data_IF_156439645224
#
_entry.id   IF_156439645224
#
_cell.length_a   1.000
_cell.length_b   1.000
_cell.length_c   1.000
_cell.angle_alpha   90.00
_cell.angle_beta   90.00
_cell.angle_gamma   90.00
#
_symmetry.space_group_name_H-M   'P 1'
#
loop_
_entity.id
_entity.type
_entity.pdbx_description
1 polymer ?
#
# COMPACT_ATOMS: atom_id res chain seq x y z
N UNK A 1 -0.61 -47.10 -13.63
CA UNK A 1 -0.93 -46.41 -11.93
C UNK A 1 0.44 -45.45 -12.05
N UNK A 2 -0.30 -44.52 -12.28
CA UNK A 2 0.75 -43.18 -12.75
C UNK A 2 0.84 -42.82 -10.70
N UNK A 3 1.53 -43.10 -10.05
CA UNK A 3 1.59 -42.52 -8.57
C UNK A 3 2.32 -41.22 -8.85
N UNK A 4 1.46 -39.98 -8.92
CA UNK A 4 1.85 -38.89 -8.65
C UNK A 4 1.68 -38.77 -7.37
N UNK A 5 3.26 -38.76 -6.89
CA UNK A 5 3.73 -38.19 -6.52
C UNK A 5 3.74 -36.78 -5.90
N UNK A 6 3.04 -36.08 -5.30
CA UNK A 6 2.50 -34.62 -4.61
C UNK A 6 3.93 -34.70 -4.04
N UNK A 7 4.55 -33.80 -4.86
CA UNK A 7 5.93 -33.42 -4.23
C UNK A 7 5.45 -32.61 -2.92
N UNK A 8 6.74 -32.64 -1.67
CA UNK A 8 6.95 -32.30 -0.88
C UNK A 8 7.09 -30.82 -0.90
N UNK A 9 6.60 -29.57 -0.37
CA UNK A 9 6.58 -28.48 0.23
C UNK A 9 8.02 -28.23 0.13
N UNK A 10 9.09 -27.14 -0.70
CA UNK A 10 10.52 -26.95 -0.20
C UNK A 10 10.29 -26.20 0.69
N UNK A 11 10.65 -26.80 2.14
CA UNK A 11 10.38 -25.67 3.48
C UNK A 11 11.53 -24.36 3.27
N UNK A 12 12.58 -24.54 2.80
CA UNK A 12 13.39 -23.04 2.19
C UNK A 12 12.53 -22.17 1.36
N UNK A 13 11.93 -22.68 0.29
CA UNK A 13 11.67 -22.03 -0.83
C UNK A 13 10.71 -20.89 0.05
N UNK A 14 9.58 -22.01 0.76
CA UNK A 14 8.37 -21.50 1.53
C UNK A 14 8.96 -20.20 2.76
N UNK A 15 10.00 -20.71 2.89
CA UNK A 15 10.71 -19.36 3.93
C UNK A 15 11.21 -18.13 3.42
N UNK A 16 11.50 -18.19 1.95
CA UNK A 16 12.28 -17.20 1.36
C UNK A 16 10.84 -16.19 0.92
N UNK A 17 9.66 -16.67 0.37
CA UNK A 17 8.16 -16.52 -0.12
C UNK A 17 8.31 -15.24 1.41
N UNK A 18 8.03 -16.52 3.05
CA UNK A 18 7.69 -15.93 3.27
C UNK A 18 8.18 -14.55 4.34
N UNK A 19 9.43 -14.49 4.16
CA UNK A 19 10.34 -13.44 4.51
C UNK A 19 10.02 -12.22 3.24
N UNK A 20 9.73 -12.62 2.16
CA UNK A 20 9.37 -10.99 1.30
C UNK A 20 8.20 -11.20 1.47
N UNK A 21 7.02 -12.22 2.11
CA UNK A 21 5.85 -11.08 2.16
C UNK A 21 6.12 -10.11 3.55
N UNK A 22 6.69 -10.76 4.86
CA UNK A 22 7.34 -9.81 5.64
C UNK A 22 8.01 -8.74 5.40
N UNK A 23 8.64 -8.57 4.38
CA UNK A 23 9.51 -7.64 4.18
C UNK A 23 8.36 -6.44 3.25
N UNK A 24 7.45 -6.69 2.44
CA UNK A 24 6.62 -5.91 1.70
C UNK A 24 5.57 -5.16 2.71
N UNK A 25 5.33 -6.31 3.96
CA UNK A 25 4.16 -5.47 4.70
C UNK A 25 4.92 -4.64 5.65
N UNK A 26 6.17 -4.79 6.25
CA UNK A 26 6.66 -3.61 6.64
C UNK A 26 7.26 -2.49 5.93
N UNK A 27 7.24 -2.70 4.23
CA UNK A 27 7.45 -1.61 3.52
C UNK A 27 6.36 -0.72 3.87
N UNK A 28 5.20 -1.71 3.67
CA UNK A 28 4.00 -0.82 4.10
C UNK A 28 3.59 -0.25 5.17
N UNK A 29 4.38 -0.63 6.14
CA UNK A 29 3.77 0.33 7.30
C UNK A 29 4.84 1.18 7.51
N UNK A 30 5.73 0.96 6.81
CA UNK A 30 7.04 2.29 6.84
C UNK A 30 6.73 3.65 6.18
N UNK A 31 5.75 3.48 4.87
CA UNK A 31 5.18 4.30 3.97
C UNK A 31 4.12 5.01 4.97
N UNK A 32 3.00 4.37 5.76
CA UNK A 32 2.47 5.54 6.66
C UNK A 32 3.09 5.67 7.67
N UNK A 33 4.30 5.56 8.01
CA UNK A 33 5.18 6.17 9.16
C UNK A 33 5.63 7.26 8.97
N UNK A 34 6.47 7.57 7.61
CA UNK A 34 6.92 8.32 7.15
C UNK A 34 5.59 9.42 6.14
N UNK A 35 4.44 9.05 5.82
CA UNK A 35 3.73 9.63 5.39
C UNK A 35 3.09 10.95 6.70
N UNK A 36 2.95 10.56 7.97
CA UNK A 36 2.52 10.87 9.33
C UNK A 36 3.82 11.95 9.56
N UNK A 37 4.75 11.53 9.64
CA UNK A 37 5.82 12.44 9.78
C UNK A 37 6.23 13.68 9.44
N UNK A 38 5.91 13.84 7.99
CA UNK A 38 5.99 14.62 6.67
C UNK A 38 4.60 15.63 7.21
N UNK A 39 3.66 14.98 7.02
CA UNK A 39 2.10 15.72 6.98
C UNK A 39 2.69 16.45 8.44
N UNK A 40 2.68 16.07 10.05
CA UNK A 40 2.61 16.27 10.78
C UNK A 40 3.94 17.48 10.45
N UNK A 41 4.86 17.34 10.16
CA UNK A 41 5.80 18.75 10.27
C UNK A 41 5.25 19.99 9.16
N UNK A 42 4.68 19.85 8.15
CA UNK A 42 3.92 20.39 7.50
C UNK A 42 2.92 20.92 8.02
N UNK A 43 2.07 20.63 9.21
CA UNK A 43 0.73 21.15 10.02
C UNK A 43 1.98 21.76 10.87
N UNK A 44 2.80 21.58 11.95
CA UNK A 44 3.42 22.78 12.42
C UNK A 44 3.96 23.95 12.06
N UNK A 45 4.56 23.93 10.38
CA UNK A 45 5.11 24.92 9.22
C UNK A 45 3.72 25.67 9.21
N UNK A 46 2.88 25.13 8.80
CA UNK A 46 1.32 25.62 8.70
C UNK A 46 0.78 27.04 9.44
N UNK A 47 0.68 25.99 10.67
CA UNK A 47 0.45 26.89 12.06
C UNK A 47 1.65 28.24 12.67
N UNK A 48 2.40 27.81 12.70
CA UNK A 48 3.30 28.75 13.33
C UNK A 48 4.11 30.08 12.05
N UNK A 49 3.90 29.89 10.74
CA UNK A 49 4.57 30.62 10.18
C UNK A 49 3.86 30.90 8.93
N UNK A 50 2.89 30.34 8.44
CA UNK A 50 2.35 30.52 7.04
C UNK A 50 1.80 31.93 7.15
N UNK A 51 1.90 32.85 6.04
CA UNK A 51 1.50 34.34 5.39
C UNK A 51 0.06 33.11 4.92
N UNK A 52 -0.94 33.94 4.55
CA UNK A 52 -2.10 33.41 3.51
C UNK A 52 -1.66 33.14 2.63
N UNK A 53 -1.33 33.18 1.76
CA UNK A 53 -0.72 32.62 -0.06
C UNK A 53 0.16 31.45 0.87
N UNK A 54 1.33 31.66 1.66
CA UNK A 54 1.64 30.56 2.14
C UNK A 54 0.67 28.94 2.51
N UNK A 55 -0.21 29.33 3.27
CA UNK A 55 -1.19 28.07 4.14
C UNK A 55 -2.25 27.32 2.75
N UNK A 56 -2.15 27.93 1.32
CA UNK A 56 -2.51 27.10 0.31
C UNK A 56 -2.00 26.21 -0.47
N UNK A 57 -0.58 27.06 -0.33
CA UNK A 57 0.53 26.24 -1.34
C UNK A 57 1.41 24.90 -0.50
N UNK A 58 1.18 25.51 1.22
CA UNK A 58 1.35 23.67 1.59
C UNK A 58 0.34 22.92 2.18
N UNK A 59 -1.00 23.21 2.25
CA UNK A 59 -2.12 22.06 2.28
C UNK A 59 -1.53 21.53 0.41
N UNK A 60 -1.70 22.10 -0.29
CA UNK A 60 -1.73 21.38 -1.43
C UNK A 60 -0.16 20.66 -1.57
N UNK A 61 0.87 20.78 -1.02
CA UNK A 61 1.76 20.25 -0.91
C UNK A 61 1.44 18.60 -0.14
N UNK A 62 1.03 18.94 1.00
CA UNK A 62 0.65 17.70 1.62
C UNK A 62 -0.37 17.16 1.33
N UNK A 63 -1.44 17.33 0.04
CA UNK A 63 -1.90 16.70 -0.70
C UNK A 63 -1.36 15.61 -1.73
N UNK A 64 -0.15 16.28 -2.55
CA UNK A 64 0.42 15.74 -2.73
C UNK A 64 1.74 14.63 -2.50
N UNK A 65 2.24 14.83 -1.27
CA UNK A 65 2.56 14.05 -0.62
C UNK A 65 1.93 12.77 -0.01
N UNK A 66 0.57 12.88 0.55
CA UNK A 66 -0.28 11.63 0.85
C UNK A 66 -0.49 11.02 -0.27
N UNK A 67 -1.28 11.73 -1.22
CA UNK A 67 -1.12 10.66 -2.79
C UNK A 67 0.13 9.97 -2.86
N UNK A 68 1.26 10.63 -3.40
CA UNK A 68 2.74 9.75 -3.03
C UNK A 68 2.78 8.24 -2.14
N UNK A 69 2.77 9.07 -0.85
CA UNK A 69 2.66 7.74 0.15
C UNK A 69 1.23 6.51 -0.05
N UNK A 70 0.27 7.32 -0.91
CA UNK A 70 -1.04 6.13 -0.60
C UNK A 70 -0.48 5.31 -1.26
N UNK A 71 0.18 5.79 -2.62
CA UNK A 71 0.63 5.20 -4.10
C UNK A 71 1.68 4.08 -3.93
N UNK A 72 2.74 4.21 -3.13
CA UNK A 72 3.88 3.10 -2.48
C UNK A 72 3.16 2.16 -2.03
N UNK A 73 2.24 2.82 -0.55
CA UNK A 73 1.12 1.89 0.47
C UNK A 73 0.93 0.74 -0.25
N UNK A 74 0.46 1.32 -1.72
CA UNK A 74 -1.15 0.14 -1.99
C UNK A 74 0.06 -0.51 -2.92
N UNK A 75 1.16 0.16 -3.93
CA UNK A 75 1.57 -0.86 -4.42
C UNK A 75 3.00 -1.85 -3.45
N UNK A 76 2.94 -2.14 -2.04
CA UNK A 76 3.72 -2.70 -1.14
C UNK A 76 2.35 -3.85 -0.86
N UNK A 77 1.32 -3.53 -0.57
CA UNK A 77 -0.01 -4.39 -0.08
C UNK A 77 -0.40 -5.32 -1.56
N UNK A 78 0.12 -4.52 -2.83
CA UNK A 78 -0.45 -5.42 -4.02
C UNK A 78 0.85 -6.66 -4.30
N UNK A 79 1.94 -6.10 -4.05
CA UNK A 79 3.10 -7.29 -3.97
C UNK A 79 2.90 -8.10 -2.45
N UNK A 80 2.37 -7.63 -1.89
CA UNK A 80 2.25 -8.66 -0.93
C UNK A 80 1.35 -9.92 -0.88
N UNK A 81 -0.04 -9.11 -0.96
CA UNK A 81 -1.20 -10.34 -1.56
C UNK A 81 -0.61 -11.57 -2.87
N UNK A 82 0.05 -10.92 -4.12
CA UNK A 82 0.80 -11.47 -4.73
C UNK A 82 1.72 -12.54 -4.48
N UNK A 83 2.42 -12.00 -3.54
CA UNK A 83 3.26 -13.05 -2.03
C UNK A 83 2.76 -14.35 -1.86
N UNK A 84 1.53 -13.87 -0.70
CA UNK A 84 0.92 -14.68 -0.56
C UNK A 84 0.06 -15.59 -1.23
N UNK A 85 -0.31 -15.29 -2.64
CA UNK A 85 -0.87 -16.31 -3.54
C UNK A 85 0.14 -17.51 -3.92
N UNK A 86 1.81 -17.08 -4.16
CA UNK A 86 2.32 -17.38 -4.37
C UNK A 86 2.62 -18.62 -3.08
N UNK A 87 2.64 -18.19 -1.77
CA UNK A 87 2.89 -18.95 -0.71
C UNK A 87 2.10 -20.38 -1.04
N UNK A 88 0.34 -19.67 -1.15
CA UNK A 88 -0.48 -20.76 -1.29
C UNK A 88 -0.12 -22.09 -2.14
N UNK A 89 0.24 -21.66 -3.45
CA UNK A 89 0.34 -22.16 -4.87
C UNK A 89 1.95 -23.54 -3.98
N UNK A 90 2.33 -22.94 -3.37
CA UNK A 90 4.07 -23.25 -3.39
C UNK A 90 3.75 -24.39 -2.37
N UNK A 91 3.00 -24.14 -1.51
CA UNK A 91 2.83 -24.95 0.06
C UNK A 91 1.44 -26.09 -0.66
N UNK A 92 0.69 -26.17 -1.67
CA UNK A 92 -0.09 -26.98 -2.09
C UNK A 92 -1.39 -26.79 -1.88
N UNK A 93 -1.80 -25.86 -1.38
CA UNK A 93 -3.00 -25.01 -0.43
C UNK A 93 -4.11 -24.87 -1.66
N UNK A 94 -3.91 -25.13 -2.85
CA UNK A 94 -4.27 -24.62 -4.04
C UNK A 94 -4.85 -25.77 -4.87
N UNK A 95 -5.78 -26.28 -4.76
CA UNK A 95 -6.18 -27.75 -5.74
C UNK A 95 -5.65 -28.01 -7.20
N UNK A 96 -6.11 -26.73 -7.89
CA UNK A 96 -5.98 -26.80 -9.20
C UNK A 96 -5.19 -26.06 -9.93
N UNK A 97 -3.71 -26.19 -10.86
CA UNK A 97 -2.82 -25.22 -11.41
C UNK A 97 -3.39 -25.43 -12.97
N UNK A 98 -3.80 -24.31 -13.86
CA UNK A 98 -3.45 -24.90 -15.17
C UNK A 98 -1.51 -25.13 -15.06
N UNK A 99 -1.50 -26.25 -15.49
CA UNK A 99 -0.21 -26.76 -16.25
C UNK A 99 0.65 -25.58 -16.32
N UNK A 100 0.36 -24.55 -17.20
CA UNK A 100 0.75 -23.07 -17.78
C UNK A 100 1.09 -22.20 -16.11
N UNK A 101 0.90 -22.76 -15.38
CA UNK A 101 0.94 -22.15 -13.76
C UNK A 101 1.78 -22.67 -13.22
N UNK A 102 2.60 -24.00 -13.30
CA UNK A 102 3.54 -24.60 -12.67
C UNK A 102 4.55 -24.01 -12.36
N UNK A 103 5.14 -23.70 -11.15
CA UNK A 103 6.34 -23.36 -11.04
C UNK A 103 7.65 -24.12 -10.48
N UNK A 104 8.72 -23.36 -11.08
CA UNK A 104 9.88 -23.99 -11.09
C UNK A 104 10.01 -23.92 -9.76
N UNK A 105 11.09 -24.79 -9.33
CA UNK A 105 11.77 -24.90 -8.17
C UNK A 105 12.22 -23.39 -7.76
N UNK A 106 12.09 -22.51 -6.72
CA UNK A 106 13.03 -21.71 -5.88
C UNK A 106 12.07 -20.39 -6.97
N UNK A 107 11.32 -20.68 -8.26
CA UNK A 107 10.50 -19.32 -8.53
C UNK A 107 10.13 -18.15 -7.71
N UNK A 108 10.16 -17.29 -7.64
CA UNK A 108 10.07 -16.15 -6.95
C UNK A 108 8.74 -15.31 -7.34
N UNK A 109 8.43 -15.73 -8.93
CA UNK A 109 7.64 -14.84 -9.75
C UNK A 109 6.00 -14.75 -9.69
N UNK A 110 5.68 -13.52 -9.33
CA UNK A 110 4.08 -13.40 -8.80
C UNK A 110 3.34 -14.22 -10.01
N UNK A 111 2.21 -15.26 -9.52
CA UNK A 111 1.58 -15.79 -10.56
C UNK A 111 0.57 -14.91 -11.38
N UNK A 112 0.47 -14.69 -12.49
CA UNK A 112 -0.52 -14.28 -13.39
C UNK A 112 -1.81 -13.89 -12.77
N UNK A 113 -2.33 -14.97 -12.29
CA UNK A 113 -3.53 -15.00 -11.39
C UNK A 113 -3.79 -13.75 -10.16
N UNK A 114 -2.55 -13.27 -9.65
CA UNK A 114 -2.33 -12.55 -8.91
C UNK A 114 -2.03 -11.11 -9.50
N UNK A 115 -1.94 -10.89 -10.49
CA UNK A 115 -1.58 -9.74 -11.24
C UNK A 115 -2.74 -9.29 -12.04
N UNK A 116 -2.33 -7.57 -11.93
CA UNK A 116 -3.75 -7.14 -13.26
C UNK A 116 -4.09 -5.46 -12.20
N UNK A 117 -4.64 -4.32 -13.59
CA UNK A 117 -5.09 -3.27 -12.43
C UNK A 117 -6.28 -4.01 -11.81
N UNK A 118 -7.48 -4.61 -11.64
CA UNK A 118 -8.37 -4.89 -11.09
C UNK A 118 -7.72 -5.72 -9.32
N UNK A 119 -6.69 -5.84 -9.35
CA UNK A 119 -6.03 -6.76 -8.27
C UNK A 119 -5.03 -5.38 -7.55
N UNK A 120 -4.31 -4.46 -8.43
CA UNK A 120 -4.28 -3.31 -7.68
C UNK A 120 -5.25 -2.07 -7.25
N UNK A 121 -6.80 -1.85 -8.34
CA UNK A 121 -7.59 -1.49 -7.49
C UNK A 121 -8.34 -1.77 -6.20
N UNK A 122 -8.03 -3.48 -6.00
CA UNK A 122 -8.78 -3.97 -4.88
C UNK A 122 -7.47 -3.56 -3.46
N UNK A 123 -6.31 -3.77 -3.74
CA UNK A 123 -5.56 -3.23 -3.02
C UNK A 123 -5.47 -1.54 -2.31
N UNK A 124 -5.94 -0.76 -3.44
CA UNK A 124 -5.84 0.16 -3.05
C UNK A 124 -7.02 1.07 -2.41
N UNK A 125 -8.28 0.48 -2.40
CA UNK A 125 -9.32 0.37 -1.72
C UNK A 125 -9.33 -0.92 -0.74
N UNK A 126 -8.44 -1.00 -0.25
CA UNK A 126 -8.35 -1.75 1.33
C UNK A 126 -8.67 -1.25 2.02
N UNK A 127 -9.51 -1.47 3.12
CA UNK A 127 -9.62 -1.08 4.32
C UNK A 127 -8.72 -0.22 5.35
N UNK A 128 -7.44 -0.98 5.18
CA UNK A 128 -5.94 -0.30 5.84
C UNK A 128 -5.89 0.62 4.95
N UNK A 129 -5.34 0.90 3.39
CA UNK A 129 -5.18 1.94 3.04
C UNK A 129 -6.31 3.38 2.85
N UNK A 130 -7.48 2.81 2.11
CA UNK A 130 -8.68 3.52 2.30
C UNK A 130 -8.86 4.42 3.72
N UNK A 131 -8.74 4.20 4.74
CA UNK A 131 -9.50 4.68 6.29
C UNK A 131 -8.57 5.76 6.41
N UNK A 132 -7.04 4.97 6.18
CA UNK A 132 -5.61 6.05 6.51
C UNK A 132 -5.39 7.18 5.83
N UNK A 133 -5.56 6.81 4.88
CA UNK A 133 -5.26 7.95 3.62
C UNK A 133 -6.81 8.97 3.61
N UNK A 134 -7.65 8.37 3.70
CA UNK A 134 -9.16 9.07 3.22
C UNK A 134 -9.11 9.93 4.69
N UNK A 135 -8.58 9.50 6.10
CA UNK A 135 -9.13 10.11 7.13
C UNK A 135 -7.69 11.48 7.03
N UNK A 136 -6.58 11.31 6.55
CA UNK A 136 -5.82 12.37 6.57
C UNK A 136 -6.32 12.96 5.30
N UNK A 137 -7.08 12.93 4.28
CA UNK A 137 -7.29 13.70 3.23
C UNK A 137 -8.71 14.76 3.80
N UNK A 138 -9.55 14.22 4.29
CA UNK A 138 -10.49 14.93 5.08
C UNK A 138 -10.14 15.95 6.37
N UNK A 139 -9.17 15.61 6.90
CA UNK A 139 -8.34 16.32 8.35
C UNK A 139 -7.91 17.46 7.04
N UNK A 140 -7.00 17.52 6.26
CA UNK A 140 -6.36 18.56 4.99
C UNK A 140 -7.90 19.62 4.46
N UNK A 141 -8.93 18.98 4.25
CA UNK A 141 -9.59 19.72 3.41
C UNK A 141 -10.52 20.33 4.48
N UNK A 142 -10.49 19.53 5.56
CA UNK A 142 -11.48 20.79 7.14
C UNK A 142 -10.41 22.01 7.28
N UNK A 143 -9.44 21.51 7.19
CA UNK A 143 -8.38 22.50 7.44
C UNK A 143 -8.09 23.93 6.39
N UNK A 144 -8.45 23.28 5.25
CA UNK A 144 -8.70 24.58 3.92
C UNK A 144 -9.71 24.84 4.18
N UNK A 145 -10.62 24.76 4.39
CA UNK A 145 -12.05 25.35 4.69
C UNK A 145 -11.89 26.15 5.77
N UNK A 146 -11.55 26.06 6.74
CA UNK A 146 -11.51 27.05 8.47
C UNK A 146 -10.59 28.04 7.91
N UNK A 147 -9.05 27.57 7.02
CA UNK A 147 -8.44 28.82 6.52
C UNK A 147 -8.92 29.48 5.79
N UNK A 148 -9.89 29.32 4.54
CA UNK A 148 -11.24 29.99 4.00
C UNK A 148 -12.01 31.14 4.76
N UNK A 149 -12.76 30.26 5.61
CA UNK A 149 -13.91 30.71 6.33
C UNK A 149 -13.60 31.95 7.23
N UNK A 150 -11.59 32.18 7.71
CA UNK A 150 -11.29 33.23 8.81
C UNK A 150 -10.69 34.73 7.70
N UNK A 151 -10.72 34.14 6.37
CA UNK A 151 -10.14 35.46 5.32
C UNK A 151 -11.39 36.02 5.02
N UNK A 152 -12.74 35.78 5.30
CA UNK A 152 -13.74 36.86 4.97
C UNK A 152 -14.32 37.83 5.61
N UNK A 153 -13.45 39.33 5.47
CA UNK A 153 -13.42 40.08 6.20
C UNK A 153 -14.91 40.45 6.79
N UNK A 154 -15.35 40.70 7.73
CA UNK A 154 -16.23 41.64 8.57
C UNK A 154 -16.18 42.41 8.25
N UNK A 155 -17.64 42.61 7.07
CA UNK A 155 -18.00 44.07 6.47
C UNK A 155 -18.56 45.14 7.57
#
# INVERSE_FOLDING_TARGET
MEHDTKRAPNETHLGYIQATITRMGQNAFQAKTWCITIITALLIFLLEKASDHSKFTTIYIAIGVVALFCTLDTYYLYLERGYRKLYKITAGLVPELPESEKLSDYDMQIPNIGRGIKEYGKAFLSVSTGLFYGLIIVLLLVLRLCTNVAEVPST
#
